data_IF_685222440136
#
_entry.id   IF_685222440136
#
_cell.length_a   1.000
_cell.length_b   1.000
_cell.length_c   1.000
_cell.angle_alpha   90.00
_cell.angle_beta   90.00
_cell.angle_gamma   90.00
#
_symmetry.space_group_name_H-M   'P 1'
#
loop_
_entity.id
_entity.type
_entity.pdbx_description
1 polymer ?
#
# COMPACT_ATOMS: atom_id res chain seq x y z
N UNK A 1 24.22 -1.73 9.51
CA UNK A 1 23.13 -1.46 9.93
C UNK A 1 22.56 -1.13 8.83
N UNK A 2 21.39 -2.11 9.41
CA UNK A 2 20.49 -2.27 7.65
C UNK A 2 19.61 -0.94 7.85
N UNK A 3 19.07 -0.53 6.46
CA UNK A 3 18.50 0.53 6.17
C UNK A 3 17.11 -0.18 5.66
N UNK A 4 16.44 1.03 5.45
CA UNK A 4 14.57 0.59 4.73
C UNK A 4 14.76 -0.26 2.90
N UNK A 5 15.78 0.54 2.53
CA UNK A 5 16.05 0.63 0.91
C UNK A 5 16.78 -1.06 1.17
N UNK A 6 17.58 -1.76 2.03
CA UNK A 6 17.78 -2.83 1.85
C UNK A 6 16.52 -3.98 1.60
N UNK A 7 15.66 -3.78 2.30
CA UNK A 7 13.99 -4.42 2.66
C UNK A 7 13.50 -4.20 1.44
N UNK A 8 12.77 -3.01 1.16
CA UNK A 8 12.03 -2.12 0.46
C UNK A 8 11.82 -2.97 -1.05
N UNK A 9 10.25 -3.40 -0.79
CA UNK A 9 9.89 -3.71 -2.58
C UNK A 9 9.70 -2.36 -3.70
N UNK A 10 10.87 -2.69 -4.42
CA UNK A 10 10.62 -1.81 -5.63
C UNK A 10 9.80 -1.84 -6.82
N UNK A 11 9.77 -3.10 -7.25
CA UNK A 11 9.22 -3.21 -8.17
C UNK A 11 7.36 -2.90 -7.71
N UNK A 12 6.80 -1.96 -8.01
CA UNK A 12 5.71 -1.50 -7.54
C UNK A 12 4.50 -1.35 -8.54
N UNK A 13 3.41 -1.63 -8.46
CA UNK A 13 2.05 -1.54 -8.61
C UNK A 13 1.85 -0.26 -7.95
N UNK A 14 1.49 0.35 -8.57
CA UNK A 14 1.21 1.91 -8.43
C UNK A 14 -0.10 2.56 -9.16
N UNK A 15 -1.43 3.55 -8.53
CA UNK A 15 -2.47 4.16 -9.34
C UNK A 15 -2.47 5.34 -9.48
N UNK A 16 -2.96 6.38 -10.00
CA UNK A 16 -3.01 7.41 -11.00
C UNK A 16 -4.42 7.97 -10.07
N UNK A 17 -4.93 8.97 -9.45
CA UNK A 17 -5.70 9.78 -8.37
C UNK A 17 -6.93 9.87 -9.14
N UNK A 18 -7.08 9.69 -10.71
CA UNK A 18 -8.18 9.49 -11.04
C UNK A 18 -8.57 8.10 -11.95
N UNK A 19 -7.43 7.30 -11.07
CA UNK A 19 -8.14 5.93 -11.45
C UNK A 19 -9.52 5.13 -10.74
N UNK A 20 -9.98 4.65 -11.24
CA UNK A 20 -11.17 3.95 -10.65
C UNK A 20 -11.16 3.30 -9.48
N UNK A 21 -12.07 3.25 -8.60
CA UNK A 21 -12.20 2.21 -7.57
C UNK A 21 -12.37 0.67 -8.03
N UNK A 22 -13.01 0.52 -9.31
CA UNK A 22 -12.60 -1.05 -9.54
C UNK A 22 -11.78 -0.84 -10.19
N UNK A 23 -10.69 -0.46 -10.86
CA UNK A 23 -9.63 -0.53 -11.26
C UNK A 23 -8.69 -0.57 -10.33
N UNK A 24 -8.40 -0.11 -8.74
CA UNK A 24 -7.59 -0.75 -7.59
C UNK A 24 -8.15 -1.68 -6.80
N UNK A 25 -9.57 -2.57 -6.93
CA UNK A 25 -10.00 -3.59 -6.64
C UNK A 25 -9.69 -4.61 -7.74
N UNK A 26 -9.47 -4.36 -8.76
CA UNK A 26 -8.85 -5.30 -9.88
C UNK A 26 -7.41 -5.83 -9.57
N UNK A 27 -6.91 -4.64 -9.78
CA UNK A 27 -5.17 -4.67 -9.11
C UNK A 27 -5.09 -5.31 -7.77
N UNK A 28 -5.39 -5.05 -6.69
CA UNK A 28 -5.45 -5.60 -5.56
C UNK A 28 -5.73 -7.54 -5.96
N UNK A 29 -6.56 -7.77 -6.75
CA UNK A 29 -7.12 -8.86 -6.71
C UNK A 29 -6.33 -9.83 -7.39
N UNK A 30 -5.78 -9.58 -8.92
CA UNK A 30 -4.69 -9.68 -9.91
C UNK A 30 -3.58 -10.11 -9.04
N UNK A 31 -3.21 -9.06 -8.60
CA UNK A 31 -1.69 -8.98 -7.49
C UNK A 31 -1.57 -9.27 -6.64
N UNK A 32 -2.78 -9.57 -5.94
CA UNK A 32 -2.78 -10.66 -4.49
C UNK A 32 -2.23 -9.13 -3.72
N UNK A 33 -2.47 -8.08 -3.51
CA UNK A 33 -1.72 -7.01 -2.62
C UNK A 33 -3.11 -6.39 -1.96
N UNK A 34 -2.54 -5.64 -1.01
CA UNK A 34 -3.67 -4.66 -0.05
C UNK A 34 -3.31 -3.83 -0.09
N UNK A 35 -2.42 -3.15 -0.39
CA UNK A 35 -1.96 -1.71 -0.66
C UNK A 35 -1.33 -1.02 -1.91
N UNK A 36 -1.86 -0.44 -1.75
CA UNK A 36 -1.45 0.52 -3.33
C UNK A 36 -1.12 1.71 -3.36
N UNK A 37 0.14 2.46 -3.57
CA UNK A 37 0.63 3.55 -3.33
C UNK A 37 -0.59 4.14 -4.83
N UNK A 38 -0.81 5.99 -4.54
CA UNK A 38 -0.96 6.49 -5.27
C UNK A 38 -0.26 7.73 -5.83
N UNK A 39 0.45 7.79 -7.00
CA UNK A 39 0.83 8.70 -7.60
C UNK A 39 0.57 9.83 -8.26
N UNK A 40 1.27 10.75 -8.70
CA UNK A 40 0.74 11.85 -9.36
C UNK A 40 2.28 11.39 -11.00
N UNK A 41 1.94 12.70 -11.97
CA UNK A 41 3.24 12.25 -12.96
C UNK A 41 4.55 12.51 -12.49
N UNK A 42 5.07 11.76 -13.00
CA UNK A 42 6.31 11.57 -11.99
C UNK A 42 7.25 10.99 -10.81
N UNK A 43 5.91 10.14 -11.13
CA UNK A 43 5.95 9.15 -9.37
C UNK A 43 6.27 10.04 -7.80
N UNK A 44 5.47 11.26 -7.91
CA UNK A 44 4.83 12.13 -6.76
C UNK A 44 4.27 11.17 -5.97
N UNK A 45 4.60 10.99 -4.77
CA UNK A 45 3.74 9.85 -3.73
C UNK A 45 2.25 11.16 -3.40
N UNK A 46 1.14 10.88 -3.27
CA UNK A 46 0.10 11.41 -2.59
C UNK A 46 -0.82 10.84 -2.11
N UNK A 47 -0.64 9.75 -1.93
CA UNK A 47 -1.55 9.18 -0.41
C UNK A 47 -1.21 7.43 -1.23
N UNK A 48 -2.06 6.66 -0.16
CA UNK A 48 -2.51 5.03 -0.03
C UNK A 48 -3.69 4.99 -0.35
N UNK A 49 -4.11 3.44 -1.12
CA UNK A 49 -5.17 3.05 -1.04
C UNK A 49 -4.91 1.47 -0.35
N UNK A 50 -5.72 0.96 0.18
CA UNK A 50 -6.01 -0.29 1.25
C UNK A 50 -7.46 -0.87 0.83
N UNK A 51 -7.15 -2.05 0.77
CA UNK A 51 -8.47 -3.04 0.24
C UNK A 51 -9.43 -2.81 1.74
N UNK A 52 -8.64 -2.32 3.43
CA UNK A 52 -9.55 -2.08 3.81
C UNK A 52 -10.63 -1.25 3.77
N UNK A 53 -9.74 0.33 3.30
CA UNK A 53 -10.13 1.20 2.93
C UNK A 53 -11.40 0.74 1.83
N UNK A 54 -11.26 0.41 1.09
CA UNK A 54 -12.29 0.19 0.04
C UNK A 54 -13.29 -0.62 0.40
N UNK A 55 -13.35 -1.99 1.44
CA UNK A 55 -14.04 -2.57 2.09
C UNK A 55 -15.33 -1.54 2.77
N UNK A 56 -14.61 -0.83 4.00
CA UNK A 56 -15.50 0.06 4.66
C UNK A 56 -16.37 1.08 3.80
N UNK A 57 -15.49 1.81 2.90
CA UNK A 57 -16.20 2.44 2.52
C UNK A 57 -17.54 2.03 1.24
N UNK A 58 -17.55 0.55 0.54
CA UNK A 58 -18.36 0.13 -0.24
C UNK A 58 -19.41 -0.95 0.32
N UNK A 59 -18.99 -1.14 1.68
CA UNK A 59 -20.06 -1.69 2.58
C UNK A 59 -21.25 -0.97 2.78
N UNK A 60 -20.84 0.02 3.61
CA UNK A 60 -22.03 1.34 4.21
C UNK A 60 -22.66 2.09 2.82
N UNK A 61 -22.01 1.58 1.45
CA UNK A 61 -22.94 2.59 0.89
C UNK A 61 -23.43 1.41 -0.10
N UNK A 62 -23.13 0.26 -0.37
CA UNK A 62 -23.76 -0.38 -1.79
C UNK A 62 -24.62 -1.85 -1.35
N UNK A 63 -24.60 -2.05 0.60
CA UNK A 63 -25.02 -3.33 0.62
C UNK A 63 -26.57 -3.92 0.41
N UNK A 64 -27.30 -3.09 -0.21
CA UNK A 64 -28.41 -3.64 -0.67
C UNK A 64 -28.53 -3.00 -2.32
N UNK A 65 -27.46 -2.93 -3.11
CA UNK A 65 -27.43 -2.65 -4.18
C UNK A 65 -27.28 -4.04 -5.22
N UNK A 66 -27.57 -4.27 -6.37
CA UNK A 66 -27.53 -5.10 -7.04
C UNK A 66 -26.17 -5.09 -8.26
N UNK A 67 -25.65 -5.63 -8.20
CA UNK A 67 -23.35 -6.19 -8.28
C UNK A 67 -23.33 -5.47 -9.71
N UNK A 68 -24.36 -5.44 -10.57
CA UNK A 68 -23.73 -4.75 -11.97
C UNK A 68 -23.83 -2.82 -11.43
N UNK A 69 -25.05 -2.80 -10.90
CA UNK A 69 -25.13 -1.45 -10.57
C UNK A 69 -24.05 -1.36 -9.61
N UNK A 70 -23.37 -1.89 -8.87
CA UNK A 70 -22.28 -1.34 -7.85
C UNK A 70 -20.94 -1.63 -8.80
N UNK A 71 -20.55 -2.28 -9.78
CA UNK A 71 -19.66 -1.85 -10.50
C UNK A 71 -19.83 -0.85 -11.25
N UNK A 72 -20.78 -0.73 -11.38
CA UNK A 72 -20.62 0.69 -12.67
C UNK A 72 -20.79 2.16 -11.67
N UNK A 73 -21.13 1.88 -10.29
CA UNK A 73 -20.93 2.49 -9.08
C UNK A 73 -19.00 3.01 -9.21
N UNK A 74 -18.54 1.82 -8.64
CA UNK A 74 -17.25 1.83 -8.29
C UNK A 74 -16.37 2.19 -9.30
N UNK A 75 -16.67 2.32 -10.87
CA UNK A 75 -16.35 2.31 -11.96
C UNK A 75 -16.20 4.04 -12.38
N UNK A 76 -16.86 4.64 -11.78
CA UNK A 76 -16.97 5.75 -11.55
C UNK A 76 -16.10 6.64 -10.23
N UNK A 77 -16.10 5.94 -9.30
CA UNK A 77 -15.77 6.54 -8.03
C UNK A 77 -13.82 6.66 -8.04
N UNK A 78 -13.37 7.56 -8.76
CA UNK A 78 -11.68 8.07 -8.71
C UNK A 78 -11.47 7.82 -7.18
N UNK A 79 -10.16 6.73 -7.00
CA UNK A 79 -9.62 6.41 -6.25
C UNK A 79 -9.06 7.60 -4.91
N UNK A 80 -8.98 9.11 -5.59
CA UNK A 80 -8.79 9.85 -4.69
C UNK A 80 -9.55 10.43 -3.37
N UNK A 81 -10.86 9.78 -3.77
CA UNK A 81 -11.72 9.99 -3.22
C UNK A 81 -11.72 8.84 -1.73
N UNK A 82 -11.25 7.81 -1.81
CA UNK A 82 -10.97 6.73 -0.98
C UNK A 82 -9.52 6.51 -0.01
N UNK A 83 -8.88 7.60 -0.91
CA UNK A 83 -7.44 6.75 -0.91
C UNK A 83 -6.86 7.83 0.42
N UNK A 84 -6.26 7.45 1.23
CA UNK A 84 -5.35 8.22 2.87
C UNK A 84 -4.08 8.83 1.76
N UNK A 85 -4.42 10.40 2.95
CA UNK A 85 -3.02 11.30 1.87
C UNK A 85 -2.82 11.50 3.01
N UNK A 86 -3.14 11.61 4.76
CA UNK A 86 -1.88 11.56 5.68
C UNK A 86 -1.36 10.20 6.27
N UNK A 87 -0.77 9.94 5.03
CA UNK A 87 0.20 8.56 6.08
C UNK A 87 1.04 8.90 6.20
N UNK A 88 2.30 7.84 7.01
CA UNK A 88 3.59 7.97 7.17
C UNK A 88 4.53 7.57 6.19
N UNK A 89 5.27 8.12 5.85
CA UNK A 89 6.13 7.77 4.97
C UNK A 89 7.56 7.70 5.64
N UNK A 90 8.47 6.37 4.66
CA UNK A 90 9.93 6.54 5.30
C UNK A 90 10.74 7.14 4.28
N UNK A 91 11.93 7.99 4.30
CA UNK A 91 13.36 7.74 3.66
C UNK A 91 13.76 6.09 3.47
N UNK A 92 14.05 6.13 1.87
CA UNK A 92 15.32 4.49 2.27
C UNK A 92 16.21 4.53 3.29
N UNK A 93 16.80 5.62 3.35
CA UNK A 93 17.80 5.40 4.11
C UNK A 93 17.68 5.58 5.89
N UNK A 94 16.36 5.35 5.83
CA UNK A 94 16.11 5.64 7.26
C UNK A 94 16.46 3.95 8.04
N UNK A 95 16.74 4.12 9.13
CA UNK A 95 17.15 2.74 9.82
C UNK A 95 16.09 1.67 9.98
N UNK A 96 16.12 0.83 9.37
CA UNK A 96 15.08 -0.91 9.11
C UNK A 96 14.48 -0.92 10.31
N UNK A 97 15.24 -0.59 11.57
CA UNK A 97 14.79 -1.08 12.85
C UNK A 97 13.62 -0.18 13.51
N UNK A 98 14.01 1.07 13.04
CA UNK A 98 12.68 2.03 13.35
C UNK A 98 11.36 2.01 12.50
N UNK A 99 11.91 1.67 11.52
CA UNK A 99 10.67 1.21 10.36
C UNK A 99 9.85 0.22 10.93
N UNK A 100 10.36 -0.90 11.78
CA UNK A 100 9.40 -1.70 12.46
C UNK A 100 8.96 -1.59 13.22
N UNK A 101 10.11 -0.83 14.19
CA UNK A 101 9.08 0.23 15.48
C UNK A 101 8.01 0.42 14.84
N UNK A 102 7.74 1.57 13.66
CA UNK A 102 6.68 1.85 13.04
C UNK A 102 5.22 1.27 12.96
N UNK A 103 5.62 -0.06 11.94
CA UNK A 103 4.75 -0.95 11.48
C UNK A 103 4.16 -1.71 12.93
N UNK A 104 5.15 -2.24 13.82
CA UNK A 104 4.31 -2.91 14.78
C UNK A 104 3.96 -2.04 15.95
N UNK A 105 4.01 -0.95 15.84
CA UNK A 105 3.19 0.15 17.14
C UNK A 105 2.41 0.78 16.65
N UNK A 106 2.04 1.09 15.26
CA UNK A 106 0.51 2.00 14.65
C UNK A 106 0.33 1.32 13.79
N UNK A 107 -0.14 0.18 13.89
CA UNK A 107 -1.10 -0.41 12.46
C UNK A 107 -1.12 0.19 11.61
N UNK A 108 0.28 0.42 10.62
CA UNK A 108 0.08 1.00 9.52
C UNK A 108 -0.20 0.36 8.52
N UNK A 109 0.16 -0.89 8.67
CA UNK A 109 -0.15 -2.46 7.65
C UNK A 109 1.28 -2.18 6.81
N UNK A 110 1.82 -1.13 5.96
CA UNK A 110 2.66 -0.69 5.12
C UNK A 110 2.96 0.85 5.27
N UNK A 111 4.29 0.87 4.81
CA UNK A 111 5.15 2.23 5.05
C UNK A 111 5.87 2.41 3.64
N UNK A 112 5.19 3.64 3.09
CA UNK A 112 5.89 3.90 1.60
C UNK A 112 7.34 4.36 1.75
N UNK A 113 8.04 4.34 1.09
CA UNK A 113 9.33 4.86 0.96
C UNK A 113 9.71 5.97 0.24
N UNK A 114 9.83 6.89 0.37
CA UNK A 114 9.59 8.18 -0.57
C UNK A 114 10.77 9.20 -0.38
N UNK A 115 11.79 9.34 -1.19
CA UNK A 115 12.56 10.26 -1.35
C UNK A 115 12.82 11.71 -2.45
N UNK A 116 12.56 12.94 -1.42
CA UNK A 116 12.69 13.96 -2.77
C UNK A 116 10.68 13.75 -2.82
N UNK A 117 9.91 13.69 -2.47
CA UNK A 117 8.41 13.34 -2.63
C UNK A 117 8.11 12.26 -4.00
N UNK A 118 9.27 11.78 -4.41
CA UNK A 118 8.87 10.52 -5.61
C UNK A 118 8.90 9.39 -4.40
N UNK A 119 8.04 8.61 -5.05
CA UNK A 119 7.96 6.97 -4.24
C UNK A 119 8.84 6.08 -5.13
N UNK A 120 10.05 5.86 -4.15
CA UNK A 120 10.97 4.96 -4.59
C UNK A 120 10.89 2.84 -4.34
N UNK A 121 9.39 2.94 -3.35
CA UNK A 121 9.78 2.13 -2.33
C UNK A 121 8.19 1.47 -1.64
N UNK A 122 8.09 0.35 -1.61
CA UNK A 122 6.92 0.35 -0.15
C UNK A 122 8.14 -0.88 0.85
N UNK A 123 7.62 -1.05 1.93
CA UNK A 123 7.86 -1.94 3.00
C UNK A 123 6.58 -2.43 4.18
N UNK A 124 6.33 -3.45 4.23
CA UNK A 124 4.83 -4.14 4.83
C UNK A 124 5.66 -5.19 5.82
N UNK A 125 4.74 -5.21 7.16
CA UNK A 125 4.53 -6.56 7.41
C UNK A 125 5.40 -7.79 6.70
N UNK A 126 4.84 -8.32 5.70
CA UNK A 126 5.06 -9.42 4.84
C UNK A 126 6.35 -9.11 4.66
N UNK A 127 7.19 -8.17 4.86
CA UNK A 127 8.66 -7.59 4.41
C UNK A 127 9.77 -8.58 5.32
N UNK A 128 9.21 -7.77 6.55
CA UNK A 128 9.41 -8.52 8.05
C UNK A 128 9.61 -10.10 7.95
N UNK A 129 8.04 -10.33 7.76
CA UNK A 129 7.93 -12.05 8.03
C UNK A 129 9.01 -12.80 7.10
N UNK A 130 9.22 -12.24 5.67
CA UNK A 130 10.11 -12.98 5.29
C UNK A 130 11.59 -12.96 5.64
N UNK A 131 12.21 -11.76 5.64
CA UNK A 131 13.74 -11.75 6.74
C UNK A 131 13.44 -12.18 7.55
N UNK A 132 12.23 -12.62 8.86
CA UNK A 132 12.56 -13.39 9.54
C UNK A 132 12.52 -15.07 9.52
N UNK A 133 11.74 -15.40 8.41
CA UNK A 133 12.01 -16.26 7.99
C UNK A 133 13.12 -16.78 7.69
N UNK A 134 14.00 -15.78 7.02
CA UNK A 134 15.20 -16.25 6.13
C UNK A 134 16.32 -16.66 6.89
N UNK A 135 16.19 -15.84 8.29
CA UNK A 135 16.87 -15.31 9.13
C UNK A 135 16.88 -17.38 10.52
N UNK A 136 15.37 -17.44 10.14
CA UNK A 136 15.53 -18.75 10.95
C UNK A 136 16.25 -19.79 10.51
N UNK A 137 15.99 -20.09 8.54
CA UNK A 137 16.52 -20.91 8.28
C UNK A 137 18.16 -20.85 8.16
N UNK A 138 18.64 -19.67 8.43
CA UNK A 138 20.12 -19.86 8.15
C UNK A 138 20.84 -19.99 9.71
N UNK A 139 19.67 -20.02 10.65
CA UNK A 139 20.10 -20.09 11.93
C UNK A 139 20.08 -22.22 12.62
N UNK A 140 19.50 -22.68 11.41
CA UNK A 140 18.82 -24.20 12.01
C UNK A 140 20.03 -24.94 10.90
N UNK A 141 20.79 -24.15 10.15
CA UNK A 141 21.71 -24.79 9.07
C UNK A 141 23.02 -25.28 9.91
#
# INVERSE_FOLDING_TARGET
MLHVQDLMSTNLFTLKKSDSLMAAKSLMELARIRHIPVVEKGNIFVGIITHRDILSSTLSKLADIDRDVQDEIEASIPVSEIMRSDVFAVAPQASLRDAAELLLNHKYGCLPVVEKDILVGILTEADFLRLTIDLMDALDT
#
